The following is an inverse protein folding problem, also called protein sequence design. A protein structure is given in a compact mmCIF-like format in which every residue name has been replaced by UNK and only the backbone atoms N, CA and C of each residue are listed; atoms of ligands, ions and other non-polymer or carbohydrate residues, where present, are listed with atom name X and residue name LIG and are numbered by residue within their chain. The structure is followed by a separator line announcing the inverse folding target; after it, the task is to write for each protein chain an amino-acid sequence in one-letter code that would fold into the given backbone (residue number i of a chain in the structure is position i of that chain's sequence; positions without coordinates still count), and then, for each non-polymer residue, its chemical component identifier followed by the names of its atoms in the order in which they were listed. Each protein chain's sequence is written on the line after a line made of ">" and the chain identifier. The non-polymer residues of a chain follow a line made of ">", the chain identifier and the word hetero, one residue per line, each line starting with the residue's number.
data_IF_494749312602
#
_entry.id   IF_494749312602
#
_cell.length_a   1.000
_cell.length_b   1.000
_cell.length_c   1.000
_cell.angle_alpha   90.00
_cell.angle_beta   90.00
_cell.angle_gamma   90.00
#
_symmetry.space_group_name_H-M   'P 1'
#
loop_
_entity.id
_entity.type
_entity.pdbx_description
1 polymer ?
#
# COMPACT_ATOMS: atom_id res chain seq x y z
N UNK A 1 19.21 -22.03 -5.14
CA UNK A 1 18.76 -21.32 -4.06
C UNK A 1 19.30 -19.95 -3.95
N UNK A 2 19.13 -19.06 -3.83
CA UNK A 2 20.11 -17.60 -3.39
C UNK A 2 20.46 -17.56 -2.30
N UNK A 3 21.66 -17.27 -1.79
CA UNK A 3 21.88 -17.22 -0.37
C UNK A 3 20.55 -16.13 0.79
N UNK A 4 20.13 -14.85 0.03
CA UNK A 4 19.83 -14.11 0.17
C UNK A 4 18.04 -13.98 0.22
N UNK A 5 17.90 -15.55 -0.03
CA UNK A 5 16.36 -15.72 -0.25
C UNK A 5 15.62 -15.98 1.43
N UNK A 6 14.61 -15.88 2.30
CA UNK A 6 13.81 -16.43 2.87
C UNK A 6 14.17 -17.88 2.87
N UNK A 7 14.76 -19.09 4.19
CA UNK A 7 14.80 -20.14 3.93
C UNK A 7 13.53 -20.79 3.19
N UNK A 8 13.42 -21.98 3.00
CA UNK A 8 12.05 -22.96 2.52
C UNK A 8 11.20 -23.25 3.60
N UNK A 9 11.93 -23.71 4.54
CA UNK A 9 11.27 -24.41 6.00
C UNK A 9 10.66 -23.30 7.01
N UNK A 10 11.31 -21.68 6.75
CA UNK A 10 11.25 -21.15 7.60
C UNK A 10 9.93 -20.25 7.41
N UNK A 11 9.29 -19.81 5.77
CA UNK A 11 8.44 -19.79 4.98
C UNK A 11 7.26 -20.72 5.12
N UNK A 12 7.54 -22.14 5.11
CA UNK A 12 6.64 -23.20 5.02
C UNK A 12 6.04 -22.71 6.43
N UNK A 13 6.31 -22.69 7.44
CA UNK A 13 6.54 -22.99 9.03
C UNK A 13 5.46 -21.16 9.40
N UNK A 14 6.19 -20.05 8.83
CA UNK A 14 5.09 -19.58 8.70
C UNK A 14 3.71 -19.28 8.19
N UNK A 15 3.72 -19.73 6.70
CA UNK A 15 2.44 -19.82 6.21
C UNK A 15 1.52 -20.99 7.09
N UNK A 16 1.98 -21.88 7.54
CA UNK A 16 1.43 -23.13 8.75
C UNK A 16 0.90 -22.17 9.71
N UNK A 17 1.55 -21.23 10.46
CA UNK A 17 1.10 -20.56 11.21
C UNK A 17 -0.19 -19.62 10.97
N UNK A 18 0.31 -19.06 9.37
CA UNK A 18 -0.81 -17.99 9.23
C UNK A 18 -1.85 -18.82 8.69
N UNK A 19 -2.13 -20.30 8.72
CA UNK A 19 -3.45 -21.37 8.08
C UNK A 19 -3.58 -21.27 9.36
N UNK A 20 -3.05 -21.51 10.32
CA UNK A 20 -3.73 -21.37 11.76
C UNK A 20 -4.47 -20.60 12.34
N UNK A 21 -3.42 -19.06 12.69
CA UNK A 21 -3.93 -18.13 13.25
C UNK A 21 -5.34 -17.35 12.49
N UNK A 22 -5.20 -17.59 11.61
CA UNK A 22 -6.56 -16.80 10.83
C UNK A 22 -7.48 -18.13 10.97
N UNK A 23 -8.38 -18.17 11.98
CA UNK A 23 -9.23 -18.81 11.74
C UNK A 23 -10.46 -18.65 10.92
N UNK A 24 -9.79 -19.58 9.49
CA UNK A 24 -9.99 -19.42 8.38
C UNK A 24 -11.23 -20.05 8.28
N UNK A 25 -12.36 -19.02 7.94
CA UNK A 25 -13.49 -18.84 7.26
C UNK A 25 -13.00 -20.24 5.90
N UNK A 26 -14.14 -21.17 5.82
CA UNK A 26 -13.71 -21.93 4.65
C UNK A 26 -13.85 -21.51 3.49
N UNK A 27 -14.04 -20.58 3.11
CA UNK A 27 -13.99 -19.61 2.23
C UNK A 27 -12.60 -19.48 1.80
N UNK A 28 -11.48 -19.53 2.09
CA UNK A 28 -9.94 -18.97 2.07
C UNK A 28 -9.32 -20.40 1.96
N UNK A 29 -8.15 -20.99 0.86
CA UNK A 29 -7.75 -22.23 0.84
C UNK A 29 -6.46 -22.34 1.35
N UNK A 30 -6.39 -23.10 2.08
CA UNK A 30 -5.01 -23.81 3.17
C UNK A 30 -3.52 -23.28 1.79
N UNK A 31 -2.86 -22.68 2.49
CA UNK A 31 -1.22 -22.69 1.42
C UNK A 31 -0.80 -24.30 0.96
N UNK A 32 0.10 -24.32 0.22
CA UNK A 32 0.72 -25.60 -0.05
C UNK A 32 1.93 -24.94 -0.91
N UNK A 33 3.00 -25.90 -1.00
CA UNK A 33 4.26 -26.52 -1.13
C UNK A 33 4.03 -26.51 -2.75
N UNK A 34 4.19 -25.96 -3.92
CA UNK A 34 4.45 -26.13 -5.22
C UNK A 34 5.61 -26.33 -5.61
N UNK A 35 5.99 -27.39 -6.88
CA UNK A 35 7.06 -27.72 -7.65
C UNK A 35 6.72 -26.68 -8.58
N UNK A 36 7.93 -25.90 -9.24
CA UNK A 36 7.43 -24.79 -10.32
C UNK A 36 8.22 -25.65 -11.55
N UNK A 37 8.87 -26.76 -11.36
CA UNK A 37 9.06 -27.44 -12.71
C UNK A 37 8.40 -27.19 -14.39
N UNK A 38 7.00 -27.68 -13.83
CA UNK A 38 6.01 -27.52 -14.43
C UNK A 38 4.75 -27.02 -14.02
N UNK A 39 3.40 -26.83 -14.99
CA UNK A 39 2.32 -25.94 -14.79
C UNK A 39 2.17 -24.78 -14.86
N UNK A 40 1.05 -24.38 -14.44
CA UNK A 40 0.84 -22.98 -15.12
C UNK A 40 1.53 -22.05 -14.14
N UNK A 41 2.13 -22.50 -12.68
CA UNK A 41 2.89 -21.24 -11.85
C UNK A 41 4.33 -21.12 -12.29
N UNK A 42 4.60 -22.22 -12.96
CA UNK A 42 6.11 -22.16 -13.39
C UNK A 42 6.40 -21.97 -14.46
N UNK A 43 5.32 -21.75 -15.36
CA UNK A 43 5.59 -21.59 -17.16
C UNK A 43 6.14 -20.37 -17.24
N UNK A 44 5.52 -19.16 -16.60
CA UNK A 44 6.33 -17.95 -16.62
C UNK A 44 7.42 -17.49 -15.99
N UNK A 45 7.82 -18.24 -15.35
CA UNK A 45 9.12 -18.02 -14.66
C UNK A 45 10.36 -18.56 -14.75
N UNK A 46 11.48 -17.96 -15.06
CA UNK A 46 12.57 -18.80 -15.62
C UNK A 46 13.33 -20.11 -14.92
N UNK A 47 12.84 -20.92 -15.29
CA UNK A 47 12.59 -22.70 -14.51
C UNK A 47 14.28 -23.16 -14.10
N UNK A 48 15.47 -22.37 -14.97
CA UNK A 48 17.32 -22.18 -13.95
C UNK A 48 17.09 -21.79 -12.60
N UNK A 49 15.99 -21.04 -12.29
CA UNK A 49 15.99 -20.74 -11.51
C UNK A 49 15.34 -20.35 -10.08
N UNK A 50 13.93 -21.08 -10.40
CA UNK A 50 12.44 -21.20 -9.78
C UNK A 50 11.75 -22.65 -10.04
N UNK A 51 12.70 -23.50 -9.05
CA UNK A 51 12.56 -24.87 -9.13
C UNK A 51 11.19 -25.37 -7.95
N UNK A 52 10.79 -24.56 -7.09
CA UNK A 52 9.80 -24.76 -6.03
C UNK A 52 9.38 -23.51 -5.09
N UNK A 53 7.96 -23.12 -5.11
CA UNK A 53 7.40 -21.86 -4.34
C UNK A 53 6.18 -22.57 -3.57
N UNK A 54 5.70 -21.49 -2.78
CA UNK A 54 4.48 -21.49 -2.22
C UNK A 54 3.29 -21.15 -2.39
N UNK A 55 2.22 -21.54 -2.58
CA UNK A 55 0.72 -20.96 -2.81
C UNK A 55 -0.42 -21.02 -1.73
N UNK A 56 -0.83 -19.28 -1.55
CA UNK A 56 -1.73 -19.36 -0.40
C UNK A 56 -2.25 -17.77 -0.92
N UNK A 57 -3.49 -18.19 -0.04
CA UNK A 57 -4.85 -17.32 -0.18
C UNK A 57 -4.52 -16.18 0.43
N UNK A 58 -4.38 -14.98 0.00
CA UNK A 58 -4.69 -13.44 0.47
C UNK A 58 -5.95 -12.72 -0.21
N UNK A 59 -6.09 -11.45 0.80
CA UNK A 59 -7.47 -10.93 -0.13
C UNK A 59 -6.93 -9.92 -1.03
N UNK A 60 -7.54 -9.54 -1.93
CA UNK A 60 -7.02 -8.39 -2.80
C UNK A 60 -8.56 -7.36 -3.19
N UNK A 61 -8.01 -6.08 -3.33
CA UNK A 61 -9.28 -5.14 -3.13
C UNK A 61 -9.23 -3.92 -4.40
N UNK A 62 -9.70 -3.76 -5.09
CA UNK A 62 -9.60 -2.37 -5.32
C UNK A 62 -9.46 -1.29 -4.40
N UNK A 63 -8.79 -0.45 -4.21
CA UNK A 63 -8.74 0.35 -2.96
C UNK A 63 -9.65 1.85 -3.38
N UNK A 64 -9.54 1.84 -4.46
CA UNK A 64 -10.41 3.16 -4.80
C UNK A 64 -12.13 3.25 -4.57
N UNK A 65 -12.61 1.62 -4.97
CA UNK A 65 -13.56 0.97 -4.68
C UNK A 65 -14.02 1.04 -3.26
N UNK A 66 -12.74 0.47 -2.19
CA UNK A 66 -13.13 0.22 -1.13
C UNK A 66 -13.13 1.56 -0.25
N UNK A 67 -12.31 3.15 -0.52
CA UNK A 67 -12.80 3.79 -0.29
C UNK A 67 -14.49 4.59 -0.53
N UNK A 68 -14.29 4.41 -1.71
CA UNK A 68 -15.80 4.96 -2.10
C UNK A 68 -17.43 4.52 -1.60
N UNK A 69 -17.36 2.69 -1.06
CA UNK A 69 -17.98 1.94 -0.46
C UNK A 69 -18.39 2.56 0.71
N UNK A 70 -16.96 2.87 1.66
CA UNK A 70 -16.92 3.09 2.94
C UNK A 70 -17.86 5.07 3.24
N UNK A 71 -17.28 5.33 2.04
CA UNK A 71 -18.03 6.84 1.94
C UNK A 71 -19.66 6.97 1.79
N UNK A 72 -20.17 5.87 1.13
CA UNK A 72 -21.22 5.61 0.73
C UNK A 72 -22.30 4.43 1.94
N UNK A 73 -21.15 3.99 2.72
CA UNK A 73 -22.29 3.25 3.84
C UNK A 73 -22.31 4.45 5.05
N UNK A 74 -21.32 5.21 5.35
CA UNK A 74 -21.64 6.11 5.80
C UNK A 74 -22.52 7.24 6.00
N UNK A 75 -22.34 7.58 4.60
CA UNK A 75 -23.69 8.35 3.88
C UNK A 75 -24.96 8.02 4.27
N UNK A 76 -25.11 6.02 3.87
CA UNK A 76 -26.79 5.64 4.71
C UNK A 76 -26.55 5.64 6.09
N UNK A 77 -25.69 5.69 6.87
CA UNK A 77 -26.31 5.77 8.40
C UNK A 77 -25.89 6.98 8.27
N UNK A 78 -26.27 8.57 7.98
CA UNK A 78 -26.64 9.81 8.44
C UNK A 78 -25.34 10.70 8.29
N UNK A 79 -24.28 10.10 7.85
CA UNK A 79 -22.82 11.10 7.93
C UNK A 79 -22.72 11.90 6.51
N UNK A 80 -22.36 13.04 6.62
CA UNK A 80 -22.55 14.25 5.73
C UNK A 80 -20.94 14.06 5.36
N UNK A 81 -20.93 13.19 3.95
CA UNK A 81 -20.07 13.02 3.14
C UNK A 81 -19.51 13.94 1.91
N UNK A 82 -18.48 15.15 2.54
CA UNK A 82 -18.19 16.34 1.57
C UNK A 82 -16.88 15.72 1.14
N UNK A 83 -16.83 16.38 -0.62
CA UNK A 83 -15.55 16.21 -1.38
C UNK A 83 -15.03 17.76 -1.48
N UNK A 84 -14.02 17.61 -2.09
CA UNK A 84 -13.19 19.14 -2.44
C UNK A 84 -13.38 20.35 -1.37
N UNK A 85 -13.79 19.56 0.05
CA UNK A 85 -13.94 20.53 1.38
C UNK A 85 -13.04 20.22 2.13
N UNK A 86 -11.76 21.65 1.86
CA UNK A 86 -11.03 21.69 3.38
C UNK A 86 -11.40 22.04 5.00
N UNK A 87 -10.19 21.53 5.34
CA UNK A 87 -10.33 21.77 6.32
C UNK A 87 -9.16 23.66 6.65
N UNK A 88 -9.69 24.50 6.79
CA UNK A 88 -8.73 25.85 7.03
C UNK A 88 -8.01 25.85 8.41
N UNK A 89 -9.34 26.09 9.23
CA UNK A 89 -8.86 26.63 10.46
C UNK A 89 -9.74 25.21 11.69
N UNK A 90 -8.84 25.21 13.14
CA UNK A 90 -9.74 24.98 13.38
C UNK A 90 -9.47 25.12 15.23
N UNK A 91 -10.16 25.62 15.74
CA UNK A 91 -10.49 26.51 17.27
C UNK A 91 -11.10 25.97 18.25
N UNK A 92 -10.72 25.96 19.36
CA UNK A 92 -11.47 25.43 20.83
C UNK A 92 -12.26 26.02 21.29
N UNK A 93 -13.70 26.14 21.40
CA UNK A 93 -14.24 27.43 21.84
C UNK A 93 -15.48 26.73 22.86
N UNK A 94 -15.62 27.39 23.93
CA UNK A 94 -16.98 26.35 24.87
C UNK A 94 -16.89 25.42 24.88
N UNK A 95 -15.95 24.58 25.14
CA UNK A 95 -15.87 23.01 25.15
C UNK A 95 -15.93 22.25 23.79
N UNK A 96 -16.44 22.92 22.95
CA UNK A 96 -16.77 22.15 21.10
C UNK A 96 -15.40 22.30 20.61
N UNK A 97 -15.20 22.10 19.16
CA UNK A 97 -14.67 22.74 18.52
C UNK A 97 -15.26 23.37 17.47
N UNK A 98 -14.69 24.76 16.51
CA UNK A 98 -15.23 25.23 15.68
C UNK A 98 -13.72 25.26 14.49
N UNK A 99 -14.51 24.67 13.26
CA UNK A 99 -13.54 24.00 11.97
C UNK A 99 -14.50 24.93 11.18
N UNK A 100 -13.41 25.55 10.65
CA UNK A 100 -13.78 26.30 9.57
C UNK A 100 -13.12 25.61 8.19
N UNK A 101 -14.05 25.42 7.41
CA UNK A 101 -14.80 24.80 6.04
C UNK A 101 -14.34 25.35 4.75
N UNK A 102 -13.68 25.15 3.74
CA UNK A 102 -13.56 25.76 2.59
C UNK A 102 -14.12 24.67 1.21
N UNK A 103 -14.82 25.04 1.02
CA UNK A 103 -15.29 24.27 -0.25
C UNK A 103 -15.12 24.92 -1.47
N UNK A 104 -14.15 24.07 -1.83
CA UNK A 104 -13.70 24.62 -3.59
C UNK A 104 -14.82 24.78 -4.37
N UNK A 105 -15.34 23.76 -4.70
CA UNK A 105 -16.71 23.95 -5.93
C UNK A 105 -17.45 25.04 -5.37
N UNK A 106 -17.65 25.36 -4.75
CA UNK A 106 -18.57 26.47 -4.02
C UNK A 106 -17.95 27.92 -3.90
N UNK A 107 -16.24 27.82 -3.97
CA UNK A 107 -15.66 28.38 -3.23
C UNK A 107 -16.11 29.38 -2.17
N UNK A 108 -16.58 28.94 -1.15
CA UNK A 108 -17.42 29.28 0.01
C UNK A 108 -16.10 28.46 1.23
N UNK A 109 -16.40 29.85 2.27
CA UNK A 109 -16.14 29.16 3.55
C UNK A 109 -17.06 29.52 4.22
N UNK A 110 -17.22 28.29 5.38
CA UNK A 110 -18.47 28.04 6.60
C UNK A 110 -17.79 27.18 7.63
N UNK A 111 -18.76 27.61 9.28
CA UNK A 111 -18.06 27.03 9.83
C UNK A 111 -18.84 26.06 10.59
N UNK A 112 -18.44 24.83 10.91
CA UNK A 112 -18.77 23.43 11.44
C UNK A 112 -18.74 23.06 12.86
N UNK A 113 -19.43 23.01 13.77
CA UNK A 113 -19.29 23.11 15.36
C UNK A 113 -19.22 21.45 15.86
N UNK A 114 -18.12 20.80 16.26
CA UNK A 114 -17.86 19.35 16.70
C UNK A 114 -17.75 19.07 17.99
N UNK A 115 -18.06 18.04 18.47
CA UNK A 115 -17.61 17.62 19.78
C UNK A 115 -15.97 17.18 19.59
N UNK A 116 -15.57 16.08 18.56
CA UNK A 116 -14.35 15.78 18.82
C UNK A 116 -13.49 15.73 17.16
N UNK A 117 -12.91 16.42 16.87
CA UNK A 117 -11.87 15.83 15.45
C UNK A 117 -11.06 14.68 15.53
N UNK A 118 -11.26 13.90 14.36
CA UNK A 118 -10.16 12.50 14.02
C UNK A 118 -9.26 13.20 12.95
N UNK A 119 -8.30 13.44 13.37
CA UNK A 119 -6.85 13.69 11.84
C UNK A 119 -6.65 12.55 11.17
N UNK A 120 -7.54 11.78 10.49
CA UNK A 120 -7.01 10.59 8.85
C UNK A 120 -6.72 11.31 8.06
N UNK A 121 -6.12 12.20 7.95
CA UNK A 121 -5.44 13.41 7.21
C UNK A 121 -4.26 12.57 6.05
N UNK A 122 -4.09 10.90 6.39
CA UNK A 122 -2.98 10.53 5.82
C UNK A 122 -1.54 10.50 5.99
N UNK A 123 -0.77 11.16 4.68
CA UNK A 123 0.25 11.70 4.78
C UNK A 123 0.36 13.16 5.60
N UNK A 124 -0.34 13.93 5.17
CA UNK A 124 -0.68 15.16 5.89
C UNK A 124 -1.56 15.54 7.21
N UNK A 125 -0.86 14.38 7.59
CA UNK A 125 -1.68 14.44 9.21
C UNK A 125 -1.01 15.30 10.12
N UNK A 126 0.28 15.37 10.13
CA UNK A 126 1.22 16.11 10.65
C UNK A 126 1.38 17.53 10.72
N UNK A 127 1.20 17.81 8.98
CA UNK A 127 1.52 18.85 8.32
C UNK A 127 -0.24 20.15 9.08
N UNK A 128 -1.36 19.23 9.09
CA UNK A 128 -2.67 19.57 9.81
C UNK A 128 -2.43 20.24 11.11
N UNK A 129 -1.84 19.10 12.05
CA UNK A 129 -1.37 19.88 13.59
C UNK A 129 -0.42 20.93 13.51
N UNK A 130 0.81 20.92 12.72
CA UNK A 130 1.22 22.16 12.66
C UNK A 130 0.79 23.32 12.46
N UNK A 131 0.18 23.26 11.07
CA UNK A 131 -0.59 24.79 10.88
C UNK A 131 -1.93 24.81 12.11
N UNK A 132 -2.72 24.26 12.27
CA UNK A 132 -3.22 24.34 13.35
C UNK A 132 -3.30 24.78 15.13
N UNK A 133 -1.47 24.62 14.96
CA UNK A 133 -0.46 24.92 16.58
C UNK A 133 -1.08 23.59 17.31
N UNK A 134 -1.50 22.46 16.67
CA UNK A 134 -1.99 21.42 17.77
C UNK A 134 -0.87 20.53 18.16
N UNK A 135 0.63 20.45 17.52
CA UNK A 135 1.44 19.72 18.01
C UNK A 135 1.84 19.73 19.20
N UNK A 136 1.78 18.63 20.38
CA UNK A 136 2.42 18.38 21.76
C UNK A 136 3.75 17.17 21.62
N UNK A 137 4.09 17.40 22.79
CA UNK A 137 5.27 16.47 22.79
C UNK A 137 5.22 14.99 22.72
N UNK A 138 3.94 14.64 22.74
CA UNK A 138 3.53 13.55 22.53
C UNK A 138 2.49 13.02 21.18
N UNK A 139 2.94 13.88 20.34
CA UNK A 139 2.56 13.99 19.08
C UNK A 139 3.50 12.76 18.26
N UNK A 140 3.16 11.47 17.89
CA UNK A 140 4.16 10.68 16.47
C UNK A 140 4.22 11.22 15.71
N UNK A 141 5.70 10.66 15.46
CA UNK A 141 6.44 11.22 14.17
C UNK A 141 5.60 10.52 13.17
N UNK A 142 5.40 10.88 12.05
CA UNK A 142 5.09 10.19 11.01
C UNK A 142 6.11 10.25 9.55
N UNK A 143 6.82 9.06 9.44
CA UNK A 143 7.92 8.89 8.45
C UNK A 143 7.24 8.67 7.10
N UNK A 144 7.21 9.15 6.14
CA UNK A 144 6.61 9.21 4.47
C UNK A 144 7.74 8.58 3.75
N UNK A 145 6.67 7.06 3.54
CA UNK A 145 7.44 6.22 2.50
C UNK A 145 6.50 6.78 1.10
N UNK A 146 7.06 6.74 0.24
CA UNK A 146 6.51 6.59 -1.78
C UNK A 146 6.83 5.28 -1.93
N UNK A 147 5.50 4.84 -2.21
CA UNK A 147 5.80 3.58 -3.23
C UNK A 147 5.21 3.70 -4.44
N UNK A 148 5.96 3.50 -5.75
CA UNK A 148 5.42 3.23 -6.52
C UNK A 148 5.48 1.94 -7.63
N UNK A 149 4.29 1.88 -8.99
CA UNK A 149 3.82 0.98 -9.51
C UNK A 149 3.94 1.09 -10.66
N UNK A 150 4.31 -0.19 -11.70
CA UNK A 150 3.83 0.38 -12.84
C UNK A 150 3.29 -1.01 -13.50
N UNK A 151 2.63 -0.39 -14.56
CA UNK A 151 1.44 -1.52 -15.89
C UNK A 151 2.13 -1.51 -16.99
N UNK A 152 2.23 -2.77 -16.76
CA UNK A 152 3.09 -3.35 -18.31
C UNK A 152 2.24 -4.32 -18.82
N UNK A 153 2.38 -5.11 -20.62
CA UNK A 153 1.25 -5.75 -20.76
C UNK A 153 1.85 -7.06 -19.93
N UNK A 154 0.63 -8.12 -20.00
CA UNK A 154 0.37 -9.26 -19.35
C UNK A 154 1.71 -9.82 -19.60
N UNK A 155 2.71 -10.24 -18.30
CA UNK A 155 3.44 -10.97 -18.42
C UNK A 155 3.22 -13.10 -17.73
N UNK A 156 2.32 -12.89 -17.62
CA UNK A 156 1.83 -14.35 -17.69
C UNK A 156 0.14 -14.56 -17.42
N UNK A 157 -0.27 -15.91 -17.87
CA UNK A 157 -1.99 -16.18 -17.63
C UNK A 157 -2.00 -16.84 -15.92
N UNK A 158 -3.50 -16.49 -16.44
CA UNK A 158 -4.08 -16.69 -14.58
C UNK A 158 -4.70 -15.65 -13.96
N UNK A 159 -5.25 -15.76 -12.44
CA UNK A 159 -5.58 -14.80 -11.47
C UNK A 159 -4.51 -14.45 -10.66
N UNK A 160 -3.59 -15.75 -10.30
CA UNK A 160 -2.65 -15.39 -9.53
C UNK A 160 -1.62 -14.70 -9.31
N UNK A 161 -1.59 -13.57 -8.36
CA UNK A 161 -0.13 -12.84 -7.91
C UNK A 161 1.10 -13.17 -8.21
N UNK A 162 2.04 -12.73 -8.05
CA UNK A 162 3.25 -13.52 -7.50
C UNK A 162 4.10 -12.48 -6.71
N UNK A 163 4.44 -12.84 -5.37
CA UNK A 163 5.45 -12.58 -4.81
C UNK A 163 7.02 -12.89 -4.95
N UNK A 164 7.78 -12.25 -5.56
CA UNK A 164 9.51 -11.72 -5.63
C UNK A 164 10.10 -11.24 -4.79
N UNK A 165 10.84 -12.37 -4.46
CA UNK A 165 11.75 -11.75 -3.25
C UNK A 165 13.12 -11.41 -3.79
N UNK A 166 13.28 -9.91 -3.38
CA UNK A 166 14.32 -9.00 -4.07
C UNK A 166 15.57 -9.48 -3.70
N UNK A 167 17.06 -8.95 -3.67
CA UNK A 167 18.13 -9.61 -2.98
C UNK A 167 18.25 -8.66 -1.70
N UNK A 168 17.31 -7.25 -1.77
CA UNK A 168 17.63 -6.23 -0.83
C UNK A 168 16.67 -6.29 0.10
N UNK A 169 16.35 -7.82 0.05
CA UNK A 169 15.04 -8.19 1.10
C UNK A 169 13.26 -7.43 0.58
N UNK A 170 13.53 -6.54 0.05
CA UNK A 170 12.24 -6.12 -0.55
C UNK A 170 11.55 -6.90 -0.93
N UNK A 171 10.22 -6.99 -0.71
CA UNK A 171 9.32 -7.79 -1.73
C UNK A 171 8.78 -6.79 -3.16
N UNK A 172 8.85 -7.36 -3.95
CA UNK A 172 8.04 -6.82 -5.70
C UNK A 172 6.86 -7.67 -5.73
N UNK A 173 5.48 -7.44 -5.87
CA UNK A 173 4.70 -8.23 -6.56
C UNK A 173 4.11 -8.32 -8.22
N UNK A 174 3.54 -9.46 -8.71
CA UNK A 174 3.58 -8.80 -9.94
C UNK A 174 2.05 -9.44 -9.97
N UNK A 175 0.79 -8.54 -10.39
CA UNK A 175 -0.65 -8.80 -9.77
C UNK A 175 -0.98 -8.51 -11.42
N UNK A 176 -2.32 -9.73 -11.52
CA UNK A 176 -2.72 -9.51 -13.13
C UNK A 176 -3.40 -8.53 -13.01
N UNK A 177 -3.26 -7.57 -13.62
CA UNK A 177 -4.69 -6.16 -13.79
C UNK A 177 -5.00 -6.18 -15.04
N UNK A 178 -6.72 -5.08 -15.15
CA UNK A 178 -7.89 -5.12 -15.80
C UNK A 178 -7.87 -6.80 -16.78
N UNK A 179 -7.00 -7.65 -16.80
CA UNK A 179 -7.17 -9.15 -17.47
C UNK A 179 -6.28 -8.75 -18.95
N UNK A 180 -5.47 -7.99 -19.40
CA UNK A 180 -4.52 -7.71 -20.10
C UNK A 180 -3.20 -7.14 -19.74
N UNK A 181 -3.11 -6.97 -18.91
CA UNK A 181 -1.99 -6.36 -17.88
C UNK A 181 -1.46 -7.00 -16.60
N UNK A 182 -0.25 -6.43 -16.37
CA UNK A 182 0.43 -7.02 -14.93
C UNK A 182 0.94 -5.37 -14.58
N UNK A 183 0.54 -5.42 -13.19
CA UNK A 183 1.18 -4.60 -11.87
C UNK A 183 1.76 -4.80 -11.29
N UNK A 184 3.15 -4.20 -11.30
CA UNK A 184 4.09 -4.47 -10.88
C UNK A 184 4.65 -3.51 -9.58
N UNK A 185 5.07 -3.84 -8.52
CA UNK A 185 5.30 -2.97 -7.62
C UNK A 185 5.15 -3.56 -6.10
N UNK A 186 5.94 -3.08 -5.06
CA UNK A 186 6.45 -1.72 -4.61
C UNK A 186 7.76 -1.39 -4.73
N UNK A 187 8.09 0.04 -4.48
CA UNK A 187 9.40 0.50 -4.25
C UNK A 187 9.35 0.95 -3.07
N UNK A 188 10.05 1.40 -2.25
CA UNK A 188 10.17 2.21 -1.08
C UNK A 188 11.22 2.93 -1.31
N UNK A 189 10.74 4.51 -0.76
CA UNK A 189 12.02 5.56 -0.97
C UNK A 189 11.42 6.60 0.22
N UNK A 190 11.74 7.37 1.31
CA UNK A 190 11.71 7.82 1.38
C UNK A 190 11.64 9.04 1.77
N UNK A 191 10.94 10.22 1.87
CA UNK A 191 10.22 11.09 1.36
C UNK A 191 10.14 11.83 2.73
N UNK A 192 10.46 13.86 2.45
CA UNK A 192 10.47 14.46 3.69
C UNK A 192 9.29 14.86 4.14
N UNK A 193 8.48 15.46 3.06
CA UNK A 193 7.59 16.33 3.11
C UNK A 193 6.17 15.65 2.22
N UNK A 194 5.07 15.66 2.11
CA UNK A 194 3.64 15.21 1.66
C UNK A 194 3.58 16.20 0.36
N UNK A 195 4.08 15.32 -0.84
CA UNK A 195 3.74 15.87 -2.15
C UNK A 195 2.41 15.69 -3.24
N UNK A 196 1.49 16.56 -3.14
CA UNK A 196 0.50 16.15 -4.00
C UNK A 196 0.72 15.53 -5.10
N UNK A 197 1.69 16.42 -5.98
CA UNK A 197 2.48 15.68 -7.91
C UNK A 197 3.67 14.79 -7.31
N UNK A 198 3.40 13.11 -6.85
CA UNK A 198 4.39 12.63 -7.14
C UNK A 198 4.50 11.54 -7.72
N UNK A 199 5.72 11.42 -7.82
CA UNK A 199 5.64 10.52 -9.61
C UNK A 199 7.05 9.47 -9.39
N UNK A 200 6.53 8.09 -10.18
CA UNK A 200 8.11 7.42 -10.18
C UNK A 200 9.12 8.10 -10.55
N UNK A 201 10.36 7.73 -9.90
CA UNK A 201 11.68 8.02 -10.50
C UNK A 201 11.92 6.85 -11.62
N UNK A 202 13.21 7.45 -12.08
CA UNK A 202 13.97 6.64 -13.60
C UNK A 202 14.54 4.86 -12.66
N UNK A 203 15.15 6.01 -11.14
CA UNK A 203 15.70 4.22 -10.98
C UNK A 203 14.64 3.31 -10.51
N UNK A 204 13.40 3.79 -9.88
CA UNK A 204 12.54 2.90 -9.71
C UNK A 204 11.66 2.10 -10.85
N UNK A 205 11.63 2.81 -12.11
CA UNK A 205 11.47 2.10 -12.71
C UNK A 205 12.46 1.11 -13.13
N UNK A 206 13.98 1.03 -13.25
CA UNK A 206 15.19 0.73 -13.69
C UNK A 206 14.92 -0.71 -12.68
N UNK A 207 14.39 -0.36 -11.15
CA UNK A 207 14.52 -1.19 -10.19
C UNK A 207 13.16 -2.23 -10.16
N UNK A 208 12.13 -1.61 -11.33
CA UNK A 208 11.00 -2.27 -11.40
C UNK A 208 11.08 -3.83 -12.38
N UNK A 209 11.46 -2.96 -13.25
CA UNK A 209 12.08 -3.85 -14.36
C UNK A 209 12.70 -4.50 -14.26
N UNK A 210 13.81 -4.60 -13.45
CA UNK A 210 14.70 -5.35 -13.35
C UNK A 210 14.45 -6.31 -12.20
N UNK A 211 13.87 -6.01 -11.92
CA UNK A 211 12.56 -7.41 -10.24
C UNK A 211 11.59 -7.93 -11.54
N UNK A 212 11.36 -7.71 -12.22
CA UNK A 212 10.36 -8.18 -12.85
C UNK A 212 11.43 -9.74 -13.83
N UNK A 213 12.30 -8.98 -14.90
CA UNK A 213 13.61 -9.32 -15.53
C UNK A 213 13.76 -10.51 -14.62
N UNK A 214 14.41 -10.29 -13.53
CA UNK A 214 14.79 -11.34 -12.64
C UNK A 214 13.79 -13.06 -12.73
N UNK A 215 12.79 -12.66 -12.66
CA UNK A 215 11.47 -13.67 -12.26
C UNK A 215 11.01 -14.36 -13.43
N UNK A 216 10.76 -13.27 -14.47
CA UNK A 216 9.75 -13.91 -15.95
C UNK A 216 10.36 -14.23 -16.64
N UNK A 217 10.29 -15.14 -18.09
CA UNK A 217 10.84 -14.76 -18.88
C UNK A 217 10.73 -14.21 -20.14
N UNK A 218 9.16 -13.44 -20.14
CA UNK A 218 8.79 -12.54 -20.64
C UNK A 218 9.77 -11.18 -19.95
N UNK A 219 10.78 -10.46 -21.06
CA UNK A 219 11.47 -9.25 -20.25
C UNK A 219 10.74 -8.16 -20.48
N UNK A 220 11.09 -7.08 -20.26
CA UNK A 220 10.40 -5.50 -19.99
C UNK A 220 11.21 -4.44 -20.05
N UNK A 221 11.26 -3.70 -20.68
CA UNK A 221 11.95 -2.64 -20.02
C UNK A 221 11.50 -1.25 -20.14
N UNK A 222 11.72 0.27 -20.12
CA UNK A 222 10.97 1.49 -19.40
C UNK A 222 9.96 1.63 -20.93
N UNK A 223 10.22 0.96 -22.27
CA UNK A 223 9.47 1.46 -23.34
C UNK A 223 7.97 0.74 -23.13
N UNK A 224 7.93 -0.66 -22.37
CA UNK A 224 6.89 -1.54 -22.40
C UNK A 224 5.76 -0.92 -21.09
N UNK A 225 6.27 0.37 -20.48
CA UNK A 225 5.64 0.88 -19.57
C UNK A 225 4.48 1.70 -19.87
N UNK A 226 3.09 1.23 -19.73
CA UNK A 226 1.80 1.51 -19.99
C UNK A 226 1.52 2.59 -19.36
N UNK A 227 1.57 2.71 -17.91
CA UNK A 227 0.96 3.41 -16.94
C UNK A 227 1.85 3.16 -15.39
N UNK A 228 2.24 4.49 -15.05
CA UNK A 228 2.85 3.97 -13.75
C UNK A 228 1.81 5.40 -12.70
N UNK A 229 2.26 5.13 -11.27
CA UNK A 229 1.74 5.75 -9.96
C UNK A 229 2.46 5.64 -8.79
N UNK A 230 2.31 6.36 -8.37
CA UNK A 230 2.93 7.19 -6.88
C UNK A 230 2.05 6.99 -5.87
N UNK A 231 2.64 6.66 -4.16
CA UNK A 231 1.22 7.05 -3.33
C UNK A 231 2.37 7.18 -2.28
N UNK A 232 2.15 7.79 -1.36
CA UNK A 232 3.30 8.29 0.21
C UNK A 232 2.31 7.45 0.99
N UNK A 233 2.92 6.44 2.24
CA UNK A 233 2.67 6.05 3.33
C UNK A 233 3.15 6.78 4.61
N UNK A 234 2.28 7.23 5.23
CA UNK A 234 2.80 7.58 6.66
C UNK A 234 2.94 6.22 7.70
N UNK A 235 4.87 6.02 8.03
CA UNK A 235 4.63 4.78 9.35
C UNK A 235 4.98 5.51 10.13
N UNK A 236 4.33 4.94 11.51
CA UNK A 236 4.18 5.75 13.07
C UNK A 236 5.95 4.89 12.96
N UNK A 237 6.77 6.63 13.18
CA UNK A 237 8.19 5.96 13.69
C UNK A 237 8.15 5.34 15.09
N UNK A 238 8.46 4.55 15.03
CA UNK A 238 8.87 4.11 16.28
C UNK A 238 10.53 3.60 16.79
N UNK A 239 11.11 4.24 16.91
CA UNK A 239 12.59 4.61 17.53
C UNK A 239 13.74 3.85 16.96
N UNK A 240 14.16 3.65 15.90
CA UNK A 240 15.63 3.05 15.70
C UNK A 240 15.20 2.39 14.67
N UNK A 241 13.66 1.63 14.44
CA UNK A 241 13.41 0.47 13.39
C UNK A 241 13.10 1.27 12.23
N UNK A 242 13.66 -0.22 11.03
CA UNK A 242 13.84 -0.36 9.71
C UNK A 242 12.37 -0.09 9.10
N UNK A 243 12.01 0.96 7.76
CA UNK A 243 11.11 1.09 7.59
C UNK A 243 10.30 -0.17 7.35
N UNK A 244 10.79 -1.36 7.18
CA UNK A 244 10.34 -3.13 7.12
C UNK A 244 9.60 -3.63 8.99
N UNK A 245 10.52 -2.77 9.64
CA UNK A 245 9.83 -3.19 10.95
C UNK A 245 8.78 -2.32 11.60
N UNK A 246 8.63 -1.31 10.71
CA UNK A 246 7.48 -0.56 11.30
C UNK A 246 6.12 -0.94 11.64
N UNK A 247 5.20 -0.93 12.23
CA UNK A 247 3.51 -1.22 12.28
C UNK A 247 2.83 -0.70 11.40
N UNK A 248 1.83 -0.98 10.43
CA UNK A 248 1.20 -0.83 9.54
C UNK A 248 -0.74 -0.49 10.06
N UNK A 249 -0.22 -0.64 11.42
CA UNK A 249 -2.00 -0.63 11.94
C UNK A 249 -1.75 0.70 12.41
N UNK A 250 -3.09 1.15 12.94
CA UNK A 250 -3.30 2.60 13.47
C UNK A 250 -3.22 3.16 15.03
N UNK A 251 -2.93 4.03 15.02
CA UNK A 251 -3.03 4.33 16.62
C UNK A 251 -3.55 5.89 16.81
N UNK A 252 -4.31 5.65 17.51
CA UNK A 252 -5.03 6.58 18.30
C UNK A 252 -4.78 7.22 19.38
N UNK A 253 -4.32 8.61 19.34
CA UNK A 253 -3.75 9.53 20.08
C UNK A 253 -4.59 10.56 20.60
N UNK A 254 -4.51 10.85 21.59
CA UNK A 254 -5.63 12.39 22.55
C UNK A 254 -4.84 13.18 22.89
#
# INVERSE_FOLDING_TARGET
>A
HEKHLRPKLLIRLGLYIYDYLAKRDRLLASSKSLSLKSGEYGKPLIESKYKAGFKYSDCWVDDSRLVTLNAVDAADKGADIRTYTSVEKVERKGGRWLVTVKDAMANQEYCITAKSIVNAAGPWVRDLLERQKLVSGNTPEARLVKGSHIIVPRLYEGQHAYILQQKDKRIVFAIPYENEFTLVGTTEEGVEVPQSDIRISSSEIDYLCAAANRAFTRKIGPDDILWAYSGIRPLLEEGGKSDKAVTRDYKLVL
#
